data_IF_442888681541
#
_entry.id   IF_442888681541
#
_cell.length_a   1.000
_cell.length_b   1.000
_cell.length_c   1.000
_cell.angle_alpha   90.00
_cell.angle_beta   90.00
_cell.angle_gamma   90.00
#
_symmetry.space_group_name_H-M   'P 1'
#
loop_
_entity.id
_entity.type
_entity.pdbx_description
1 polymer ?
#
# COMPACT_ATOMS: atom_id res chain seq x y z
N UNK A 1 0.25 3.35 5.08
CA UNK A 1 -0.10 2.10 5.76
C UNK A 1 0.63 1.93 6.42
N UNK A 2 2.36 1.90 6.76
CA UNK A 2 3.24 1.60 7.82
C UNK A 2 3.16 2.40 8.96
N UNK A 3 3.11 3.31 9.09
CA UNK A 3 2.96 4.49 10.29
C UNK A 3 1.64 4.43 10.69
N UNK A 4 0.24 4.11 9.98
CA UNK A 4 -0.58 4.13 10.52
C UNK A 4 -0.83 2.46 11.24
N UNK A 5 -0.21 1.46 11.00
CA UNK A 5 -0.46 -0.04 11.57
C UNK A 5 0.62 0.12 12.96
N UNK A 6 2.14 1.00 13.20
CA UNK A 6 2.33 1.25 13.91
C UNK A 6 1.64 2.12 14.97
N UNK A 7 0.62 3.26 14.70
CA UNK A 7 0.01 4.20 15.67
C UNK A 7 -1.13 3.78 16.08
N UNK A 8 -2.04 2.98 14.84
CA UNK A 8 -3.41 2.77 15.36
C UNK A 8 -4.16 1.22 14.95
N UNK A 9 -3.39 0.40 14.28
CA UNK A 9 -2.83 -0.81 13.83
C UNK A 9 -3.86 -0.64 12.12
N UNK A 10 -4.47 -1.75 11.84
CA UNK A 10 -4.70 -2.06 10.36
C UNK A 10 -5.94 -1.34 10.58
N UNK A 11 -6.22 -0.71 9.44
CA UNK A 11 -7.70 -0.12 9.33
C UNK A 11 -8.74 -1.49 8.57
N UNK A 12 -10.24 -1.33 9.27
CA UNK A 12 -11.04 -2.20 8.89
C UNK A 12 -11.35 -2.05 7.01
N UNK A 13 -11.40 -0.58 6.95
CA UNK A 13 -11.98 -0.07 5.78
C UNK A 13 -10.94 1.21 5.52
N UNK A 14 -10.80 1.24 4.18
CA UNK A 14 -10.31 2.70 3.19
C UNK A 14 -10.96 2.89 2.64
N UNK A 15 -11.63 4.03 2.30
CA UNK A 15 -12.46 5.04 1.99
C UNK A 15 -10.84 5.81 0.65
N UNK A 16 -11.66 5.44 -0.77
CA UNK A 16 -10.61 5.98 -1.83
C UNK A 16 -11.26 6.33 -2.86
N UNK A 17 -10.82 7.69 -3.91
CA UNK A 17 -11.32 7.92 -4.84
C UNK A 17 -10.93 6.79 -6.23
N UNK A 18 -11.52 6.61 -6.73
CA UNK A 18 -11.81 5.49 -7.69
C UNK A 18 -10.97 5.63 -8.87
N UNK A 19 -9.53 5.93 -8.24
CA UNK A 19 -8.37 5.96 -9.31
C UNK A 19 -7.70 4.32 -9.67
N UNK A 20 -6.41 4.43 -10.64
CA UNK A 20 -6.42 3.23 -11.29
C UNK A 20 -5.19 2.15 -10.41
N UNK A 21 -4.63 3.50 -9.62
CA UNK A 21 -4.11 2.42 -8.02
C UNK A 21 -4.68 1.28 -7.69
N UNK A 22 -6.31 1.59 -7.60
CA UNK A 22 -7.04 0.82 -6.73
C UNK A 22 -7.70 -0.02 -7.05
N UNK A 23 -8.27 0.04 -8.30
CA UNK A 23 -9.20 -1.11 -9.50
C UNK A 23 -8.42 -0.69 -11.05
N UNK A 24 -8.00 -1.31 -11.21
CA UNK A 24 -8.21 -1.81 -13.18
C UNK A 24 -9.58 -1.51 -13.78
N UNK A 25 -9.50 -0.72 -14.91
CA UNK A 25 -10.46 -0.26 -15.43
C UNK A 25 -10.83 -1.99 -16.50
N UNK A 26 -12.26 -2.69 -16.10
CA UNK A 26 -12.37 -4.01 -16.61
C UNK A 26 -12.78 -3.25 -18.33
N UNK A 27 -12.86 -2.47 -18.44
CA UNK A 27 -12.44 -1.76 -20.17
C UNK A 27 -11.27 -1.92 -20.60
N UNK A 28 -10.53 -1.56 -20.19
CA UNK A 28 -9.18 -1.36 -20.20
C UNK A 28 -8.36 -2.71 -20.10
N UNK A 29 -8.39 -3.53 -21.65
CA UNK A 29 -7.52 -4.86 -21.75
C UNK A 29 -6.34 -4.68 -20.97
N UNK A 30 -6.74 -5.21 -19.50
CA UNK A 30 -5.00 -5.90 -18.93
C UNK A 30 -4.97 -7.20 -19.11
N UNK A 31 -4.94 -7.85 -20.56
CA UNK A 31 -4.63 -8.84 -20.73
C UNK A 31 -3.76 -9.55 -19.18
N UNK A 32 -4.79 -10.53 -19.16
CA UNK A 32 -4.53 -11.53 -18.15
C UNK A 32 -3.29 -12.41 -18.97
N UNK A 33 -1.98 -12.42 -18.65
CA UNK A 33 -0.97 -13.58 -18.88
C UNK A 33 -1.35 -14.92 -18.97
N UNK A 34 -0.91 -15.91 -20.02
CA UNK A 34 -1.42 -16.87 -19.75
C UNK A 34 -1.37 -17.86 -19.13
N UNK A 35 -0.41 -17.37 -18.19
CA UNK A 35 0.23 -18.30 -16.43
C UNK A 35 -0.97 -17.50 -15.32
N UNK A 36 -1.44 -16.43 -15.19
CA UNK A 36 -2.82 -16.00 -14.57
C UNK A 36 -3.76 -16.55 -15.15
N UNK A 37 -4.10 -16.77 -16.25
CA UNK A 37 -5.19 -17.80 -17.16
C UNK A 37 -5.18 -18.89 -16.34
N UNK A 38 -3.81 -19.86 -16.44
CA UNK A 38 -3.72 -21.24 -16.07
C UNK A 38 -3.54 -21.19 -14.69
N UNK A 39 -3.48 -19.89 -13.62
CA UNK A 39 -3.40 -19.92 -12.50
C UNK A 39 -5.00 -20.00 -11.94
N UNK A 40 -6.00 -19.75 -12.56
CA UNK A 40 -7.44 -19.13 -12.40
C UNK A 40 -7.67 -17.75 -11.87
N UNK A 41 -6.47 -17.40 -12.35
CA UNK A 41 -6.86 -15.74 -12.44
C UNK A 41 -7.50 -15.12 -13.02
N UNK A 42 -9.32 -14.53 -12.76
CA UNK A 42 -10.01 -13.93 -13.92
C UNK A 42 -10.07 -12.97 -13.95
N UNK A 43 -9.27 -11.86 -13.16
CA UNK A 43 -9.14 -10.48 -13.63
C UNK A 43 -8.05 -10.28 -12.56
N UNK A 44 -7.04 -9.22 -13.44
CA UNK A 44 -5.42 -8.34 -13.31
C UNK A 44 -6.17 -8.03 -11.55
N UNK A 45 -5.32 -7.83 -10.79
CA UNK A 45 -5.56 -6.95 -9.40
C UNK A 45 -4.64 -6.24 -8.99
N UNK A 46 -4.82 -4.73 -8.67
CA UNK A 46 -3.65 -4.37 -8.30
C UNK A 46 -2.59 -4.56 -6.72
N UNK A 47 -1.68 -4.59 -7.08
CA UNK A 47 -1.06 -5.08 -5.83
C UNK A 47 -1.40 -4.54 -4.96
N UNK A 48 -1.87 -3.12 -4.86
CA UNK A 48 -2.75 -2.48 -3.38
C UNK A 48 -3.52 -3.15 -2.92
N UNK A 49 -4.34 -3.70 -3.63
CA UNK A 49 -6.00 -3.96 -3.46
C UNK A 49 -5.62 -5.24 -3.22
N UNK A 50 -5.03 -6.00 -3.81
CA UNK A 50 -4.57 -7.27 -3.78
C UNK A 50 -3.95 -7.55 -1.92
N UNK A 51 -3.16 -6.42 -1.25
CA UNK A 51 -2.70 -6.25 0.02
C UNK A 51 -3.79 -6.29 0.64
N UNK A 52 -4.67 -5.39 0.45
CA UNK A 52 -5.79 -4.87 1.44
C UNK A 52 -6.54 -6.24 1.36
N UNK A 53 -6.67 -6.90 0.13
CA UNK A 53 -7.43 -8.00 0.12
C UNK A 53 -7.09 -9.36 1.49
N UNK A 54 -5.51 -9.38 1.14
CA UNK A 54 -5.12 -10.24 2.15
C UNK A 54 -5.06 -9.72 3.79
N UNK A 55 -4.99 -8.56 3.97
CA UNK A 55 -5.00 -8.16 5.19
C UNK A 55 -6.47 -7.95 5.70
N UNK A 56 -7.41 -8.27 5.15
CA UNK A 56 -9.32 -8.29 5.11
C UNK A 56 -9.63 -6.83 5.32
N UNK A 57 -8.36 -5.91 4.57
CA UNK A 57 -9.13 -3.87 4.92
C UNK A 57 -9.66 -4.25 3.32
N UNK A 58 -11.43 -3.74 3.24
CA UNK A 58 -11.86 -3.81 2.68
C UNK A 58 -11.93 -1.87 1.87
N UNK A 59 -11.59 -2.21 0.97
CA UNK A 59 -10.97 -0.71 -0.48
C UNK A 59 -12.77 -0.22 -0.68
N UNK A 60 -13.13 0.82 0.09
CA UNK A 60 -14.55 1.28 -0.22
C UNK A 60 -14.12 2.78 -1.84
N UNK A 61 -14.51 2.50 -2.77
CA UNK A 61 -14.20 3.37 -4.07
C UNK A 61 -15.11 4.58 -4.13
N UNK A 62 -15.07 5.64 -3.96
CA UNK A 62 -16.21 7.16 -4.14
C UNK A 62 -16.50 6.60 -5.66
N UNK A 63 -17.71 6.44 -5.81
CA UNK A 63 -18.41 6.00 -7.32
C UNK A 63 -19.00 7.53 -7.44
N UNK A 64 -19.04 8.65 -6.65
CA UNK A 64 -19.78 9.84 -6.49
C UNK A 64 -19.37 11.01 -5.95
N UNK A 65 -19.01 12.41 -6.59
CA UNK A 65 -19.04 13.62 -5.87
C UNK A 65 -19.74 13.62 -4.12
N UNK A 66 -20.79 13.50 -4.48
CA UNK A 66 -21.55 13.69 -3.26
C UNK A 66 -21.03 12.94 -1.98
N UNK A 67 -20.36 11.85 -1.63
CA UNK A 67 -19.84 11.00 -1.24
C UNK A 67 -18.42 11.84 -0.72
N UNK A 68 -17.81 12.45 -1.37
CA UNK A 68 -16.21 13.37 -1.08
C UNK A 68 -17.11 14.64 -0.22
N UNK A 69 -18.03 15.24 -0.49
CA UNK A 69 -17.66 16.83 0.05
C UNK A 69 -17.60 17.09 1.71
N UNK A 70 -17.56 16.34 2.35
CA UNK A 70 -16.95 16.30 3.62
C UNK A 70 -15.28 16.19 3.95
N UNK A 71 -15.08 15.63 3.10
CA UNK A 71 -13.45 14.86 3.43
C UNK A 71 -12.85 16.22 2.33
N UNK A 72 -13.50 16.84 1.05
CA UNK A 72 -13.20 17.49 0.11
C UNK A 72 -13.25 19.01 1.18
N UNK A 73 -13.78 19.38 2.02
CA UNK A 73 -13.65 20.54 2.93
C UNK A 73 -12.78 20.61 3.49
N UNK A 74 -12.30 19.49 4.27
CA UNK A 74 -11.59 19.38 5.11
C UNK A 74 -9.84 19.16 4.11
N UNK A 75 -10.00 18.61 3.15
CA UNK A 75 -9.14 18.95 2.41
C UNK A 75 -8.22 20.43 2.14
N UNK A 76 -9.69 21.22 1.97
CA UNK A 76 -9.29 22.57 0.92
C UNK A 76 -8.90 23.49 1.93
N UNK A 77 -9.65 23.13 3.49
CA UNK A 77 -8.90 24.08 4.63
C UNK A 77 -7.63 23.59 5.00
N UNK A 78 -7.15 22.67 4.90
CA UNK A 78 -5.71 21.89 5.14
C UNK A 78 -4.84 22.07 4.12
N UNK A 79 -5.37 22.28 3.10
CA UNK A 79 -3.71 22.71 1.36
C UNK A 79 -4.13 24.25 2.07
N UNK A 80 -4.92 25.04 1.94
CA UNK A 80 -4.41 26.26 2.24
C UNK A 80 -4.00 26.70 3.47
N UNK A 81 -3.71 26.21 4.41
CA UNK A 81 -3.17 26.80 5.77
C UNK A 81 -2.20 25.97 5.98
N UNK A 82 -1.38 24.77 5.24
CA UNK A 82 -0.34 24.13 5.70
C UNK A 82 0.53 25.14 5.22
N UNK A 83 0.91 25.54 3.70
CA UNK A 83 1.61 26.28 3.28
C UNK A 83 1.74 27.64 3.87
N UNK A 84 0.51 27.89 4.33
CA UNK A 84 0.69 29.37 5.13
C UNK A 84 2.07 29.77 6.39
N UNK A 85 1.78 28.12 7.21
CA UNK A 85 2.39 27.91 8.24
C UNK A 85 3.34 27.48 7.98
N UNK A 86 4.02 26.38 6.86
CA UNK A 86 5.05 26.59 6.67
C UNK A 86 5.90 27.91 6.53
N UNK A 87 5.30 29.09 5.48
CA UNK A 87 6.20 29.69 4.80
C UNK A 87 5.99 30.84 6.82
N UNK A 88 5.71 30.77 7.65
CA UNK A 88 5.76 31.50 8.51
C UNK A 88 6.36 31.42 9.64
N UNK A 89 6.91 29.50 9.46
CA UNK A 89 8.38 28.70 10.29
C UNK A 89 9.13 29.35 9.23
N UNK A 90 9.08 30.00 8.28
CA UNK A 90 10.31 29.62 7.61
C UNK A 90 11.32 28.07 6.64
N UNK A 91 10.28 27.25 6.71
CA UNK A 91 10.10 25.59 6.44
C UNK A 91 10.47 26.06 4.92
N UNK A 92 11.66 25.57 4.14
CA UNK A 92 11.92 25.46 3.11
C UNK A 92 12.12 24.23 2.53
N UNK A 93 12.57 23.75 3.58
CA UNK A 93 13.54 21.89 3.05
C UNK A 93 12.57 20.77 3.33
N UNK A 94 12.17 19.80 3.02
CA UNK A 94 11.49 18.49 3.55
C UNK A 94 11.89 17.38 4.49
N UNK A 95 13.09 18.12 5.24
CA UNK A 95 13.49 17.52 6.51
C UNK A 95 13.08 17.76 7.83
N UNK A 96 12.69 19.15 7.83
CA UNK A 96 12.58 20.32 9.00
C UNK A 96 10.39 20.26 8.73
N UNK A 97 10.49 20.22 7.27
CA UNK A 97 9.00 19.85 6.83
C UNK A 97 8.47 18.54 7.43
N UNK A 98 8.54 17.52 7.52
CA UNK A 98 8.11 16.00 7.82
C UNK A 98 8.07 16.47 10.00
N UNK A 99 9.01 17.04 10.25
CA UNK A 99 9.31 17.43 12.01
C UNK A 99 8.22 18.19 11.66
N UNK A 100 7.88 19.06 11.35
CA UNK A 100 7.03 20.32 11.42
C UNK A 100 5.44 19.21 11.42
N UNK A 101 5.45 19.07 10.09
CA UNK A 101 3.76 18.27 10.47
C UNK A 101 3.46 17.28 11.34
N UNK A 102 4.06 16.95 11.99
CA UNK A 102 4.11 15.98 13.20
C UNK A 102 3.27 16.63 14.33
N UNK A 103 4.03 18.17 14.28
CA UNK A 103 3.34 18.70 15.47
C UNK A 103 1.68 19.62 14.60
N UNK A 104 2.13 20.16 13.96
CA UNK A 104 1.40 20.60 12.88
C UNK A 104 -0.09 19.94 12.66
N UNK A 105 -0.41 18.37 12.57
CA UNK A 105 -1.27 17.91 12.57
C UNK A 105 -1.92 17.61 13.89
N UNK A 106 -1.47 17.77 15.19
CA UNK A 106 -1.96 17.92 16.10
C UNK A 106 -2.51 19.38 16.66
N UNK A 107 -2.03 20.08 16.46
CA UNK A 107 -2.71 22.00 16.24
C UNK A 107 -4.10 21.64 15.50
N UNK A 108 -3.88 21.13 14.29
CA UNK A 108 -4.82 21.16 13.38
C UNK A 108 -5.75 20.38 13.93
N UNK A 109 -6.13 18.98 14.55
CA UNK A 109 -6.95 18.69 14.92
C UNK A 109 -7.53 18.98 16.05
N UNK A 110 -6.74 19.58 16.74
CA UNK A 110 -7.48 20.55 18.21
C UNK A 110 -8.56 21.38 17.42
N UNK A 111 -8.60 22.01 16.44
CA UNK A 111 -9.10 23.11 16.07
C UNK A 111 -10.20 22.53 15.11
N UNK A 112 -10.05 21.35 14.01
CA UNK A 112 -10.77 21.11 13.29
C UNK A 112 -11.41 19.54 13.37
N UNK A 113 -10.81 18.84 13.95
CA UNK A 113 -11.51 17.59 14.56
C UNK A 113 -12.85 17.32 14.97
N UNK A 114 -13.65 16.51 14.33
CA UNK A 114 -14.86 16.72 15.00
C UNK A 114 -15.00 15.36 15.43
N UNK A 115 -15.62 15.17 16.67
CA UNK A 115 -15.79 13.88 17.64
C UNK A 115 -16.87 13.19 16.64
N UNK A 116 -16.29 11.48 16.95
CA UNK A 116 -16.98 10.94 16.09
C UNK A 116 -18.19 10.52 17.15
N UNK A 117 -19.27 10.16 15.98
CA UNK A 117 -20.63 9.46 16.70
C UNK A 117 -20.49 8.17 17.37
N UNK A 118 -19.64 7.40 17.28
CA UNK A 118 -18.98 5.90 17.24
C UNK A 118 -17.40 5.87 17.94
N UNK A 119 -17.46 5.83 19.40
CA UNK A 119 -15.93 6.36 19.73
C UNK A 119 -14.85 4.69 19.80
N UNK A 120 -16.31 3.84 19.54
CA UNK A 120 -15.26 2.29 19.33
C UNK A 120 -13.86 2.46 17.98
N UNK A 121 -13.11 1.98 18.16
CA UNK A 121 -12.07 2.19 17.12
C UNK A 121 -12.07 1.00 16.25
N UNK A 122 -12.66 1.39 15.03
CA UNK A 122 -12.09 0.56 13.46
C UNK A 122 -10.79 0.35 12.83
N UNK A 123 -10.09 0.23 14.01
CA UNK A 123 -8.89 -0.62 14.01
C UNK A 123 -8.90 -1.48 14.13
N UNK A 124 -8.27 -2.91 13.32
CA UNK A 124 -7.75 -3.93 14.33
C UNK A 124 -6.50 -3.94 14.71
N UNK A 125 -5.73 -4.45 15.37
CA UNK A 125 -4.81 -5.14 15.89
C UNK A 125 -3.56 -4.96 14.83
N UNK A 126 -2.48 -4.12 15.52
CA UNK A 126 -1.19 -3.85 14.54
C UNK A 126 -0.73 -5.72 14.21
N UNK A 127 -0.19 -5.52 12.69
CA UNK A 127 0.60 -6.89 12.12
C UNK A 127 2.29 -6.63 12.89
N UNK A 128 3.29 -7.43 12.18
CA UNK A 128 5.22 -6.57 12.06
C UNK A 128 4.73 -6.29 10.97
N UNK A 129 5.62 -5.76 11.22
CA UNK A 129 6.44 -4.43 10.16
C UNK A 129 6.58 -5.49 8.59
N UNK A 130 7.77 -6.46 9.09
CA UNK A 130 7.96 -7.48 7.58
C UNK A 130 6.81 -8.27 6.88
N UNK A 131 6.03 -8.67 8.39
CA UNK A 131 4.99 -9.05 7.27
C UNK A 131 4.12 -7.94 6.71
N UNK A 132 3.61 -6.85 7.21
CA UNK A 132 3.33 -5.88 6.63
C UNK A 132 3.73 -5.01 5.37
N UNK A 133 5.22 -5.61 4.99
CA UNK A 133 5.63 -4.96 3.73
C UNK A 133 5.55 -6.12 2.87
N UNK A 134 5.66 -7.85 3.15
CA UNK A 134 5.79 -9.06 2.43
C UNK A 134 3.83 -8.67 1.69
N UNK A 135 3.26 -8.43 2.38
CA UNK A 135 1.68 -7.98 1.71
C UNK A 135 1.92 -6.91 0.35
N UNK A 136 2.35 -6.04 1.34
CA UNK A 136 2.23 -4.78 0.14
C UNK A 136 3.39 -4.79 -0.94
N UNK A 137 4.16 -5.62 -1.06
CA UNK A 137 5.16 -6.06 -1.93
C UNK A 137 4.63 -6.11 -3.61
N UNK A 138 5.40 -5.91 -4.63
CA UNK A 138 4.94 -6.66 -5.77
C UNK A 138 5.08 -7.84 -5.64
N UNK A 139 3.99 -8.49 -6.17
CA UNK A 139 4.01 -9.87 -6.11
C UNK A 139 4.32 -10.56 -7.62
N UNK A 140 4.94 -11.97 -7.82
CA UNK A 140 4.99 -12.57 -9.41
C UNK A 140 4.86 -14.21 -9.33
N UNK A 141 4.10 -14.54 -9.73
CA UNK A 141 4.37 -15.68 -9.86
C UNK A 141 5.11 -16.26 -10.93
N UNK A 142 5.41 -17.40 -10.85
CA UNK A 142 6.31 -18.26 -11.46
C UNK A 142 6.46 -19.39 -11.48
N UNK A 143 6.47 -20.20 -12.65
CA UNK A 143 6.64 -21.64 -12.92
C UNK A 143 7.90 -22.03 -12.62
N UNK A 144 7.99 -23.22 -11.56
CA UNK A 144 9.42 -23.86 -11.54
C UNK A 144 9.77 -24.65 -12.85
N UNK A 145 10.46 -24.98 -13.55
CA UNK A 145 11.31 -25.98 -13.91
C UNK A 145 11.57 -27.21 -13.42
N UNK A 146 11.59 -28.66 -14.21
CA UNK A 146 11.88 -29.55 -13.58
C UNK A 146 12.91 -29.70 -12.68
N UNK A 147 14.47 -28.83 -13.05
CA UNK A 147 15.60 -28.59 -12.27
C UNK A 147 15.32 -27.56 -11.01
N UNK A 148 13.93 -27.63 -10.58
CA UNK A 148 13.90 -26.18 -9.41
C UNK A 148 14.16 -24.85 -9.95
N UNK A 149 14.24 -24.11 -11.28
CA UNK A 149 14.88 -23.40 -11.20
C UNK A 149 13.64 -22.39 -12.10
N UNK A 150 13.87 -21.07 -11.67
CA UNK A 150 12.63 -19.93 -12.89
C UNK A 150 13.66 -18.92 -13.13
N UNK A 151 13.19 -17.96 -13.96
CA UNK A 151 13.78 -16.44 -14.72
C UNK A 151 13.17 -15.48 -14.23
N UNK A 152 13.77 -14.29 -13.74
CA UNK A 152 13.35 -13.18 -12.89
C UNK A 152 14.21 -12.25 -13.10
N UNK A 153 13.45 -11.04 -14.31
CA UNK A 153 14.16 -9.32 -14.41
C UNK A 153 15.54 -9.93 -14.94
N UNK A 154 15.62 -11.05 -16.16
CA UNK A 154 16.76 -11.19 -16.75
C UNK A 154 18.15 -12.30 -15.88
N UNK A 155 17.08 -12.18 -14.61
CA UNK A 155 18.35 -13.16 -13.59
C UNK A 155 17.58 -14.38 -13.36
N UNK A 156 18.58 -15.49 -13.78
CA UNK A 156 17.56 -17.17 -13.16
C UNK A 156 18.25 -17.39 -11.63
N UNK A 157 16.45 -17.95 -11.09
CA UNK A 157 17.02 -18.44 -10.06
C UNK A 157 17.07 -19.88 -9.97
N UNK A 158 17.81 -20.06 -8.69
CA UNK A 158 17.35 -22.03 -7.92
C UNK A 158 16.74 -22.22 -6.71
N UNK A 159 16.02 -22.77 -6.61
CA UNK A 159 15.51 -23.73 -5.08
C UNK A 159 16.65 -24.49 -4.70
N UNK A 160 16.99 -23.86 -3.62
CA UNK A 160 17.94 -24.99 -2.89
C UNK A 160 16.98 -25.70 -1.68
N UNK A 161 17.06 -27.15 -1.73
CA UNK A 161 15.98 -27.65 -0.62
C UNK A 161 16.66 -28.47 -0.12
N UNK A 162 17.80 -28.19 0.51
CA UNK A 162 18.91 -29.05 0.99
C UNK A 162 18.54 -29.07 2.64
N UNK A 163 17.92 -28.18 3.69
CA UNK A 163 17.37 -27.79 4.87
C UNK A 163 16.30 -27.75 4.77
N UNK A 164 15.01 -27.89 4.18
CA UNK A 164 13.70 -28.06 4.21
C UNK A 164 13.15 -26.32 4.19
N UNK A 165 14.10 -25.38 3.67
CA UNK A 165 14.41 -23.90 3.62
C UNK A 165 14.47 -23.97 2.03
N UNK A 166 13.27 -23.23 1.40
CA UNK A 166 13.66 -23.19 0.14
C UNK A 166 14.58 -21.50 0.45
N UNK A 167 15.86 -21.23 -0.21
CA UNK A 167 16.40 -20.51 -0.74
C UNK A 167 17.03 -20.43 -1.66
N UNK A 168 16.64 -19.27 -2.41
CA UNK A 168 16.60 -18.64 -3.31
C UNK A 168 18.09 -18.38 -3.77
N UNK A 169 19.14 -18.72 -4.93
CA UNK A 169 20.42 -18.53 -5.40
C UNK A 169 20.53 -17.94 -6.97
N UNK A 170 21.03 -17.52 -7.30
CA UNK A 170 21.26 -16.24 -8.76
C UNK A 170 21.81 -17.95 -9.04
N UNK A 171 21.72 -18.02 -10.30
CA UNK A 171 22.19 -19.33 -11.30
C UNK A 171 23.72 -18.87 -11.74
N UNK A 172 23.74 -17.61 -12.00
CA UNK A 172 24.58 -16.50 -13.08
C UNK A 172 25.76 -15.66 -12.09
N UNK A 173 25.89 -15.82 -10.86
CA UNK A 173 26.84 -15.08 -10.45
C UNK A 173 28.01 -15.86 -10.41
N UNK A 174 28.81 -15.30 -11.00
CA UNK A 174 29.96 -15.68 -11.05
C UNK A 174 30.87 -14.18 -10.16
N UNK A 175 31.08 -14.25 -8.93
CA UNK A 175 31.69 -13.80 -8.19
C UNK A 175 32.32 -14.63 -7.06
N UNK A 176 33.42 -15.04 -7.39
CA UNK A 176 34.44 -15.06 -6.44
C UNK A 176 34.35 -14.48 -5.05
N UNK A 177 34.10 -15.00 -3.69
CA UNK A 177 34.39 -14.38 -2.30
C UNK A 177 33.69 -13.21 -1.88
#
# INVERSE_FOLDING_TARGET
>A
MQQMNKKYGLPLSIYSDSRTVFHYNPKEETSLSLDEQLAGVIFKEPNFKRACRELRISLILAKSAQAKGRIERLWLTLQDRLPLELKRMGISNIADTNKFLLKFINKYNAKFAVEPENVESSFLKSIDAEELYTRFSQQSFRQLNSGLTFSYAGKKYSIDTKENKITLKPKNSNYCL
#
